data_IF_895818016953
#
_entry.id   IF_895818016953
#
_cell.length_a   1.000
_cell.length_b   1.000
_cell.length_c   1.000
_cell.angle_alpha   90.00
_cell.angle_beta   90.00
_cell.angle_gamma   90.00
#
_symmetry.space_group_name_H-M   'P 1'
#
loop_
_entity.id
_entity.type
_entity.pdbx_description
1 polymer ?
#
# COMPACT_ATOMS: atom_id res chain seq x y z
N UNK A 1 -12.61 -2.95 -29.14
CA UNK A 1 -12.19 -1.26 -29.22
C UNK A 1 -13.07 -1.20 -27.90
N UNK A 2 -12.13 -1.21 -26.97
CA UNK A 2 -12.26 -0.51 -25.14
C UNK A 2 -12.95 1.07 -25.59
N UNK A 3 -14.31 0.77 -25.19
CA UNK A 3 -14.77 2.42 -24.86
C UNK A 3 -14.16 3.05 -24.22
N UNK A 4 -14.23 4.20 -24.63
CA UNK A 4 -13.30 5.03 -23.45
C UNK A 4 -14.35 5.88 -22.64
N UNK A 5 -14.12 5.30 -21.32
CA UNK A 5 -14.79 5.71 -20.47
C UNK A 5 -14.62 7.70 -19.92
N UNK A 6 -15.54 8.26 -20.77
CA UNK A 6 -15.36 10.02 -20.57
C UNK A 6 -15.94 10.16 -19.13
N UNK A 7 -15.15 10.14 -17.87
CA UNK A 7 -15.64 10.84 -16.50
C UNK A 7 -15.50 12.24 -16.32
N UNK A 8 -16.89 12.58 -16.29
CA UNK A 8 -16.76 14.10 -15.92
C UNK A 8 -16.01 14.71 -14.63
N UNK A 9 -15.47 13.82 -13.71
CA UNK A 9 -14.74 14.32 -12.36
C UNK A 9 -13.71 13.20 -12.56
N UNK A 10 -12.28 13.36 -12.49
CA UNK A 10 -11.11 12.74 -12.33
C UNK A 10 -10.69 12.00 -11.30
N UNK A 11 -11.87 11.93 -10.13
CA UNK A 11 -11.71 11.73 -8.50
C UNK A 11 -12.47 10.55 -8.91
N UNK A 12 -13.58 10.50 -9.76
CA UNK A 12 -14.78 9.26 -9.72
C UNK A 12 -14.04 7.99 -10.81
N UNK A 13 -13.18 9.02 -11.81
CA UNK A 13 -12.45 7.72 -13.01
C UNK A 13 -11.29 6.82 -11.33
N UNK A 14 -10.46 7.35 -10.73
CA UNK A 14 -9.72 7.32 -9.72
C UNK A 14 -10.18 5.95 -9.05
N UNK A 15 -11.22 6.36 -8.09
CA UNK A 15 -12.13 5.70 -7.20
C UNK A 15 -12.06 4.28 -8.13
N UNK A 16 -13.23 4.63 -9.15
CA UNK A 16 -13.51 3.35 -9.88
C UNK A 16 -12.45 2.42 -10.17
N UNK A 17 -10.83 3.36 -10.94
CA UNK A 17 -9.68 2.17 -10.86
C UNK A 17 -9.02 1.51 -9.97
N UNK A 18 -9.74 1.80 -8.73
CA UNK A 18 -8.67 1.27 -7.43
C UNK A 18 -8.63 -0.55 -7.68
N UNK A 19 -9.52 -0.86 -7.61
CA UNK A 19 -9.86 -2.57 -7.73
C UNK A 19 -8.71 -3.24 -8.66
N UNK A 20 -8.75 -2.93 -9.84
CA UNK A 20 -7.94 -2.97 -10.99
C UNK A 20 -6.75 -2.92 -10.39
N UNK A 21 -6.38 -1.79 -9.98
CA UNK A 21 -5.08 -1.52 -9.67
C UNK A 21 -4.22 -2.08 -8.21
N UNK A 22 -5.12 -2.48 -7.57
CA UNK A 22 -4.86 -3.26 -6.14
C UNK A 22 -4.82 -4.37 -6.76
N UNK A 23 -5.34 -5.49 -7.76
CA UNK A 23 -5.27 -6.40 -8.02
C UNK A 23 -3.72 -6.54 -9.17
N UNK A 24 -3.57 -5.49 -9.51
CA UNK A 24 -2.47 -5.94 -10.55
C UNK A 24 -0.82 -5.31 -9.76
N UNK A 25 -1.00 -4.45 -9.00
CA UNK A 25 0.17 -4.17 -8.01
C UNK A 25 0.56 -5.18 -7.09
N UNK A 26 -0.57 -6.25 -6.56
CA UNK A 26 -0.69 -7.11 -5.70
C UNK A 26 -0.02 -8.19 -6.49
N UNK A 27 -0.15 -8.26 -7.95
CA UNK A 27 0.65 -9.52 -8.50
C UNK A 27 1.87 -9.17 -8.72
N UNK A 28 2.28 -8.16 -9.72
CA UNK A 28 3.67 -7.22 -10.07
C UNK A 28 4.28 -7.19 -8.79
N UNK A 29 4.21 -6.65 -7.91
CA UNK A 29 4.48 -6.51 -6.73
C UNK A 29 5.22 -8.30 -5.70
N UNK A 30 4.76 -9.00 -6.23
CA UNK A 30 4.60 -10.59 -5.04
C UNK A 30 6.00 -10.40 -5.10
N UNK A 31 6.79 -10.73 -5.61
CA UNK A 31 8.45 -11.37 -5.75
C UNK A 31 9.17 -10.24 -4.56
N UNK A 32 8.67 -8.54 -5.03
CA UNK A 32 9.01 -7.79 -4.22
C UNK A 32 9.11 -7.95 -2.58
N UNK A 33 7.81 -7.86 -2.22
CA UNK A 33 7.32 -7.89 -0.97
C UNK A 33 7.88 -9.33 -0.33
N UNK A 34 7.63 -10.44 -1.07
CA UNK A 34 8.80 -11.80 -0.43
C UNK A 34 10.31 -11.16 -0.02
N UNK A 35 11.01 -10.66 -1.17
CA UNK A 35 12.32 -10.05 -0.90
C UNK A 35 12.28 -9.12 0.18
N UNK A 36 11.95 -8.47 0.52
CA UNK A 36 11.50 -7.20 1.44
C UNK A 36 11.01 -8.07 2.53
N UNK A 37 10.75 -8.77 2.75
CA UNK A 37 10.12 -9.82 3.86
C UNK A 37 10.61 -10.48 4.54
N UNK A 38 11.63 -10.67 3.81
CA UNK A 38 12.82 -11.98 4.03
C UNK A 38 13.86 -10.76 4.77
N UNK A 39 14.55 -9.83 4.18
CA UNK A 39 15.49 -8.82 4.11
C UNK A 39 15.18 -8.30 5.77
N UNK A 40 13.58 -7.63 5.86
CA UNK A 40 13.38 -7.79 6.76
C UNK A 40 12.74 -8.32 8.24
N UNK A 41 13.07 -9.30 8.35
CA UNK A 41 12.65 -10.38 9.07
C UNK A 41 13.21 -10.38 10.46
N UNK A 42 14.75 -10.07 10.82
CA UNK A 42 15.15 -9.95 11.73
C UNK A 42 15.37 -8.70 12.32
N UNK A 43 14.45 -7.96 12.20
CA UNK A 43 14.64 -6.37 12.81
C UNK A 43 13.54 -6.57 13.75
N UNK A 44 13.35 -5.87 14.76
CA UNK A 44 12.26 -5.73 16.07
C UNK A 44 11.53 -4.51 15.51
N UNK A 45 11.73 -3.51 15.14
CA UNK A 45 11.51 -2.25 15.30
C UNK A 45 11.32 -1.53 13.94
N UNK A 46 10.24 -1.14 13.07
CA UNK A 46 10.31 -0.34 12.34
C UNK A 46 9.42 1.30 11.86
N UNK A 47 10.00 2.29 11.51
CA UNK A 47 9.70 3.52 11.33
C UNK A 47 9.13 3.76 9.98
N UNK A 48 8.15 4.05 9.92
CA UNK A 48 7.60 4.51 8.70
C UNK A 48 7.39 6.12 8.28
N UNK A 49 7.73 6.43 7.42
CA UNK A 49 7.57 8.17 7.13
C UNK A 49 7.02 8.97 6.05
N UNK A 50 6.66 9.67 5.72
CA UNK A 50 6.18 10.60 4.50
C UNK A 50 5.07 11.51 4.85
N UNK A 51 4.71 12.52 4.10
CA UNK A 51 3.95 13.31 3.87
C UNK A 51 2.37 13.45 3.30
N UNK A 52 1.19 14.40 4.11
CA UNK A 52 0.27 14.44 3.31
C UNK A 52 -0.64 13.13 3.75
N UNK A 53 -1.48 12.54 2.28
CA UNK A 53 -1.46 11.07 1.95
C UNK A 53 -0.45 10.43 2.20
N UNK A 54 0.15 10.10 1.95
CA UNK A 54 1.17 8.85 2.61
C UNK A 54 1.32 8.80 3.57
N UNK A 55 1.70 9.91 4.33
CA UNK A 55 1.52 9.91 6.33
C UNK A 55 0.81 9.08 6.54
N UNK A 56 -0.80 9.30 6.24
CA UNK A 56 -1.65 8.45 6.31
C UNK A 56 -1.99 7.01 6.00
N UNK A 57 -1.25 6.45 4.95
CA UNK A 57 -1.15 5.26 4.47
C UNK A 57 -0.02 4.55 5.22
N UNK A 58 0.88 5.48 5.67
CA UNK A 58 2.02 4.92 6.96
C UNK A 58 1.23 4.87 8.05
N UNK A 59 0.32 5.52 8.44
CA UNK A 59 -0.42 5.29 9.60
C UNK A 59 -1.23 4.18 9.49
N UNK A 60 -2.08 3.75 8.49
CA UNK A 60 -3.19 2.41 8.57
C UNK A 60 -1.99 1.24 8.77
N UNK A 61 -0.79 1.68 7.77
CA UNK A 61 0.56 0.30 7.55
C UNK A 61 0.74 -0.10 9.28
N UNK A 62 1.22 0.96 9.87
CA UNK A 62 1.86 0.92 11.25
C UNK A 62 0.20 -0.27 11.79
N UNK A 63 -0.68 0.36 12.28
CA UNK A 63 -1.91 -1.00 12.68
C UNK A 63 -1.85 -2.30 11.86
N UNK A 64 -1.91 -2.45 10.61
CA UNK A 64 -1.81 -3.91 9.83
C UNK A 64 -0.84 -4.31 10.30
N UNK A 65 0.15 -3.52 10.47
CA UNK A 65 1.21 -4.59 10.76
C UNK A 65 1.62 -5.17 11.98
N UNK A 66 1.47 -3.66 12.38
CA UNK A 66 1.42 -4.16 14.35
C UNK A 66 0.14 -5.57 14.97
N UNK A 67 -0.84 -5.39 14.06
CA UNK A 67 -2.17 -5.83 14.70
C UNK A 67 -1.94 -7.63 13.43
N UNK A 68 -1.32 -7.78 12.49
CA UNK A 68 -0.99 -9.04 11.79
C UNK A 68 0.24 -9.71 11.82
N UNK A 69 1.30 -9.00 12.67
CA UNK A 69 2.61 -9.20 12.37
C UNK A 69 2.88 -9.85 13.96
N UNK A 70 2.44 -8.91 15.07
CA UNK A 70 2.85 -8.40 15.92
C UNK A 70 4.48 -7.56 16.14
N UNK A 71 4.87 -6.94 15.04
CA UNK A 71 5.96 -6.03 14.99
C UNK A 71 5.67 -4.99 15.18
N UNK A 72 6.68 -4.32 15.89
CA UNK A 72 6.65 -2.85 16.67
C UNK A 72 7.02 -1.90 14.94
N UNK A 73 5.83 -1.39 15.29
CA UNK A 73 6.11 0.04 13.49
C UNK A 73 5.20 1.43 14.15
N UNK A 74 6.02 2.22 14.00
CA UNK A 74 5.65 3.45 14.18
C UNK A 74 6.05 4.34 12.88
N UNK A 75 4.55 5.30 13.04
CA UNK A 75 5.39 6.37 11.83
C UNK A 75 5.45 7.87 12.40
N UNK A 76 6.08 8.62 11.58
CA UNK A 76 7.15 9.57 11.93
C UNK A 76 7.15 10.58 10.59
#
# INVERSE_FOLDING_TARGET
>A
MSAIKCYQHNMIREILEEPDVIRRTLIEERENIRRVAEDLKDYEIFYVTGSGTSYHAGLASQYALSSLTGIITSTL
#
